data_IF_189420045385
#
_entry.id   IF_189420045385
#
_cell.length_a   1.000
_cell.length_b   1.000
_cell.length_c   1.000
_cell.angle_alpha   90.00
_cell.angle_beta   90.00
_cell.angle_gamma   90.00
#
_symmetry.space_group_name_H-M   'P 1'
#
loop_
_entity.id
_entity.type
_entity.pdbx_description
1 polymer ?
#
# COMPACT_ATOMS: atom_id res chain seq x y z
N UNK A 1 9.88 2.52 15.15
CA UNK A 1 10.85 1.30 14.45
C UNK A 1 10.88 0.31 14.78
N UNK A 2 10.15 -0.34 15.39
CA UNK A 2 10.49 -1.69 15.78
C UNK A 2 8.89 -3.10 15.64
N UNK A 3 7.96 -2.34 15.50
CA UNK A 3 6.52 -2.84 14.94
C UNK A 3 6.87 -3.73 13.41
N UNK A 4 7.11 -2.70 12.60
CA UNK A 4 7.11 -3.38 10.90
C UNK A 4 8.21 -4.11 10.17
N UNK A 5 9.22 -4.22 11.11
CA UNK A 5 10.28 -5.31 10.61
C UNK A 5 9.97 -6.25 10.54
N UNK A 6 8.80 -6.69 11.38
CA UNK A 6 8.45 -8.44 11.73
C UNK A 6 7.72 -9.10 10.97
N UNK A 7 6.72 -7.98 9.96
CA UNK A 7 5.94 -8.93 8.75
C UNK A 7 6.27 -8.96 7.66
N UNK A 8 7.68 -8.49 6.90
CA UNK A 8 8.39 -9.35 6.15
C UNK A 8 9.48 -9.94 5.65
N UNK A 9 9.51 -10.85 6.90
CA UNK A 9 11.14 -11.17 7.55
C UNK A 9 10.35 -12.81 7.76
N UNK A 10 9.25 -13.09 7.31
CA UNK A 10 9.20 -14.56 6.98
C UNK A 10 8.86 -15.33 5.95
N UNK A 11 9.62 -15.19 5.16
CA UNK A 11 10.05 -15.89 3.80
C UNK A 11 11.63 -16.13 3.17
N UNK A 12 12.24 -16.88 3.52
CA UNK A 12 12.82 -17.83 3.15
C UNK A 12 13.97 -18.51 3.65
N UNK A 13 13.38 -19.77 4.31
CA UNK A 13 14.21 -21.06 4.43
C UNK A 13 13.87 -22.33 3.50
N UNK A 14 13.98 -22.04 2.26
CA UNK A 14 13.95 -23.49 1.90
C UNK A 14 15.55 -24.07 2.06
N UNK A 15 15.22 -25.25 2.65
CA UNK A 15 16.07 -26.66 2.54
C UNK A 15 16.06 -27.33 2.26
N UNK A 16 16.64 -27.89 1.13
CA UNK A 16 16.83 -28.86 0.06
C UNK A 16 16.64 -30.31 0.47
N UNK A 17 15.60 -30.82 0.43
CA UNK A 17 15.78 -32.44 0.28
C UNK A 17 15.25 -33.35 -0.37
N UNK A 18 16.11 -34.01 -1.54
CA UNK A 18 15.63 -34.70 -2.62
C UNK A 18 14.11 -35.49 -1.98
N UNK A 19 13.02 -35.83 -2.07
CA UNK A 19 12.68 -36.92 -1.95
C UNK A 19 11.70 -37.00 -3.68
N UNK A 20 11.46 -38.57 -4.26
CA UNK A 20 10.76 -38.37 -5.39
C UNK A 20 9.03 -38.15 -4.92
N UNK A 21 8.25 -37.68 -6.14
CA UNK A 21 7.14 -38.29 -6.45
C UNK A 21 5.85 -38.14 -5.43
N UNK A 22 5.39 -37.00 -4.93
CA UNK A 22 4.22 -36.70 -5.64
C UNK A 22 4.04 -35.10 -5.10
N UNK A 23 3.41 -34.87 -6.28
CA UNK A 23 2.92 -33.16 -6.90
C UNK A 23 2.10 -32.94 -5.88
N UNK A 24 2.50 -32.43 -4.83
CA UNK A 24 1.60 -31.82 -3.52
C UNK A 24 1.21 -30.25 -5.15
N UNK A 25 -0.17 -30.14 -5.03
CA UNK A 25 -0.89 -28.69 -5.76
C UNK A 25 -0.18 -27.93 -4.47
N UNK A 26 1.21 -27.05 -4.75
CA UNK A 26 1.38 -25.49 -3.96
C UNK A 26 0.05 -25.01 -4.45
N UNK A 27 -0.72 -25.02 -3.04
CA UNK A 27 -2.26 -23.86 -3.03
C UNK A 27 -0.66 -22.13 -3.37
N UNK A 28 -1.54 -21.87 -4.56
CA UNK A 28 -1.24 -20.58 -5.20
C UNK A 28 -1.43 -19.84 -3.93
N UNK A 29 -0.40 -19.01 -3.18
CA UNK A 29 -0.97 -18.22 -1.91
C UNK A 29 -1.72 -17.51 -2.60
N UNK A 30 -2.93 -16.72 -1.88
CA UNK A 30 -3.16 -15.95 -2.67
C UNK A 30 -2.48 -14.24 -2.82
N UNK A 31 -2.66 -13.87 -3.45
CA UNK A 31 -1.84 -12.46 -3.79
C UNK A 31 -2.00 -12.07 -2.61
N UNK A 32 -1.38 -10.78 -2.05
CA UNK A 32 -1.28 -10.14 -0.59
C UNK A 32 -2.77 -8.76 -1.10
N UNK A 33 -3.51 -8.64 -0.58
CA UNK A 33 -4.43 -7.50 -0.69
C UNK A 33 -3.81 -6.19 -0.36
N UNK A 34 -3.68 -5.14 -1.20
CA UNK A 34 -3.30 -3.88 -0.86
C UNK A 34 -5.01 -2.68 -0.94
N UNK A 35 -4.37 -2.87 0.66
CA UNK A 35 -5.60 -1.21 0.33
C UNK A 35 -5.36 -0.24 0.47
N UNK A 36 -5.47 0.44 -0.74
CA UNK A 36 -5.32 2.19 -1.30
C UNK A 36 -7.05 2.77 -0.83
N UNK A 37 -6.52 4.23 0.04
CA UNK A 37 -7.40 4.88 -0.14
C UNK A 37 -7.40 6.52 -0.74
N UNK A 38 -7.76 7.10 -1.19
CA UNK A 38 -8.04 8.23 -2.38
C UNK A 38 -9.11 9.34 -2.57
N UNK A 39 -8.86 10.52 -2.62
CA UNK A 39 -9.76 11.34 -3.08
C UNK A 39 -10.26 11.13 -4.37
N UNK A 40 -9.53 10.54 -5.07
CA UNK A 40 -9.72 10.18 -7.10
C UNK A 40 -11.07 9.78 -7.34
N UNK A 41 -11.88 10.72 -7.80
CA UNK A 41 -13.42 10.16 -8.28
C UNK A 41 -13.55 9.74 -9.67
N UNK A 42 -13.74 8.80 -10.13
CA UNK A 42 -14.16 8.42 -11.58
C UNK A 42 -14.83 9.44 -12.06
N UNK A 43 -16.03 9.49 -11.76
CA UNK A 43 -16.47 10.69 -12.45
C UNK A 43 -16.38 11.87 -12.33
N UNK A 44 -15.30 12.37 -11.75
CA UNK A 44 -14.43 13.75 -11.80
C UNK A 44 -13.47 13.83 -13.05
N UNK A 45 -13.66 14.89 -14.13
CA UNK A 45 -12.89 14.44 -15.69
C UNK A 45 -11.65 15.19 -15.25
N UNK A 46 -11.06 16.11 -14.37
CA UNK A 46 -9.85 16.34 -13.69
C UNK A 46 -9.20 15.17 -13.30
N UNK A 47 -10.15 14.32 -12.40
CA UNK A 47 -9.34 12.95 -11.98
C UNK A 47 -9.38 11.87 -12.35
N UNK A 48 -10.05 11.75 -13.11
CA UNK A 48 -10.80 10.48 -13.99
C UNK A 48 -9.34 9.68 -14.29
N UNK A 49 -8.39 10.46 -15.08
CA UNK A 49 -7.19 10.13 -15.38
C UNK A 49 -5.95 9.21 -14.69
N UNK A 50 -6.17 9.85 -13.71
CA UNK A 50 -4.95 9.38 -12.37
C UNK A 50 -5.93 7.86 -11.82
N UNK A 51 -7.56 7.72 -12.05
CA UNK A 51 -8.41 7.26 -10.91
C UNK A 51 -7.90 5.63 -11.82
N UNK A 52 -8.19 5.88 -13.16
CA UNK A 52 -7.99 4.84 -14.63
C UNK A 52 -6.41 4.43 -14.31
N UNK A 53 -5.36 5.31 -14.02
CA UNK A 53 -4.31 5.03 -14.06
C UNK A 53 -3.85 3.72 -13.21
N UNK A 54 -4.29 4.17 -11.86
CA UNK A 54 -4.68 3.27 -10.41
C UNK A 54 -4.95 1.56 -10.62
N UNK A 55 -6.13 1.94 -11.69
CA UNK A 55 -7.02 0.42 -12.03
C UNK A 55 -6.27 0.24 -12.65
N UNK A 56 -5.74 0.87 -13.84
CA UNK A 56 -5.27 -0.34 -15.22
C UNK A 56 -3.58 -1.10 -14.65
N UNK A 57 -2.93 0.00 -13.31
CA UNK A 57 -1.92 -0.74 -13.10
C UNK A 57 -1.81 -1.89 -12.51
N UNK A 58 -3.02 -1.58 -11.36
CA UNK A 58 -3.73 -3.06 -10.37
C UNK A 58 -4.12 -4.09 -11.62
N UNK A 59 -5.09 -4.55 -12.60
CA UNK A 59 -5.17 -4.96 -13.41
C UNK A 59 -3.93 -5.39 -14.23
N UNK A 60 -3.21 -4.92 -14.25
CA UNK A 60 -2.15 -5.29 -15.29
C UNK A 60 -1.10 -6.20 -14.47
N UNK A 61 -1.19 -5.88 -12.72
CA UNK A 61 -0.74 -6.55 -11.78
C UNK A 61 -1.04 -7.27 -10.87
N UNK A 62 -2.47 -8.51 -11.41
CA UNK A 62 -3.39 -8.99 -10.71
C UNK A 62 -2.74 -10.14 -9.92
N UNK A 63 -1.37 -10.82 -11.02
CA UNK A 63 -0.77 -12.14 -10.30
C UNK A 63 -0.12 -11.43 -9.03
N UNK A 64 0.28 -10.32 -9.03
CA UNK A 64 1.35 -10.32 -7.60
C UNK A 64 0.43 -9.02 -6.29
N UNK A 65 -0.72 -8.99 -7.01
CA UNK A 65 -1.67 -8.51 -5.52
C UNK A 65 -2.70 -8.34 -6.11
N UNK A 66 -4.17 -7.95 -5.14
CA UNK A 66 -5.31 -7.53 -5.32
C UNK A 66 -5.21 -6.13 -4.90
N UNK A 67 -5.78 -4.99 -5.36
CA UNK A 67 -6.28 -3.84 -5.05
C UNK A 67 -7.67 -3.99 -4.66
N UNK A 68 -7.62 -3.24 -2.93
CA UNK A 68 -8.74 -2.45 -2.39
C UNK A 68 -8.88 -1.18 -2.89
N UNK A 69 -9.53 -0.60 -3.54
CA UNK A 69 -9.37 0.93 -3.70
C UNK A 69 -10.61 2.06 -3.12
N UNK A 70 -10.35 2.27 -2.55
CA UNK A 70 -11.75 3.03 -1.46
C UNK A 70 -11.35 4.61 -2.20
N UNK A 71 -12.55 5.45 -2.21
CA UNK A 71 -12.53 6.45 -2.99
C UNK A 71 -13.14 7.22 -1.82
N UNK A 72 -12.61 8.39 -0.90
CA UNK A 72 -13.21 9.23 0.33
C UNK A 72 -12.42 10.23 -0.10
N UNK A 73 -13.97 11.84 0.29
CA UNK A 73 -13.43 12.72 -0.17
C UNK A 73 -13.43 13.97 1.35
N UNK A 74 -12.91 14.92 1.10
CA UNK A 74 -13.02 15.93 2.54
C UNK A 74 -13.16 15.57 3.57
N UNK A 75 -14.14 15.86 4.60
CA UNK A 75 -13.81 15.31 6.05
C UNK A 75 -14.02 14.32 6.36
N UNK A 76 -14.41 13.76 5.73
CA UNK A 76 -14.54 11.97 5.94
C UNK A 76 -13.59 11.34 5.72
N UNK A 77 -12.58 11.30 4.50
CA UNK A 77 -10.97 10.73 4.89
C UNK A 77 -10.20 11.07 5.64
N UNK A 78 -10.30 12.64 6.33
CA UNK A 78 -9.66 12.79 7.81
C UNK A 78 -10.11 12.37 8.93
N UNK A 79 -11.80 12.02 8.73
CA UNK A 79 -12.37 10.82 10.31
C UNK A 79 -12.57 9.59 9.93
N UNK A 80 -12.34 9.55 8.73
CA UNK A 80 -12.03 7.47 8.29
C UNK A 80 -10.15 7.57 9.56
N UNK A 81 -9.53 8.05 8.71
CA UNK A 81 -7.75 7.77 9.07
C UNK A 81 -7.98 8.19 10.42
N UNK A 82 -7.92 8.83 11.12
CA UNK A 82 -8.22 8.97 12.71
C UNK A 82 -9.14 7.69 13.28
N UNK A 83 -10.09 7.06 12.71
CA UNK A 83 -10.55 6.18 13.20
C UNK A 83 -9.40 5.19 12.87
N UNK A 84 -9.64 4.65 11.53
CA UNK A 84 -8.46 3.90 11.45
C UNK A 84 -6.89 3.16 12.43
N UNK A 85 -6.22 4.71 12.81
CA UNK A 85 -5.08 5.31 13.74
C UNK A 85 -5.62 4.50 14.88
N UNK A 86 -6.69 4.80 15.58
CA UNK A 86 -7.23 4.50 16.86
C UNK A 86 -7.57 2.77 16.95
N UNK A 87 -7.83 2.09 15.51
CA UNK A 87 -8.44 1.31 15.52
C UNK A 87 -7.27 0.15 14.91
N UNK A 88 -5.96 0.44 15.12
CA UNK A 88 -4.78 -0.41 14.36
C UNK A 88 -5.33 -1.02 13.00
N UNK A 89 -6.07 -0.41 12.08
CA UNK A 89 -6.46 -0.45 10.88
C UNK A 89 -5.87 0.30 9.63
N UNK A 90 -5.23 1.00 9.66
CA UNK A 90 -4.95 2.29 8.94
C UNK A 90 -4.24 1.65 6.97
N UNK A 91 -5.06 1.49 6.50
CA UNK A 91 -4.70 1.07 4.89
C UNK A 91 -3.68 1.65 4.32
N UNK A 92 -2.92 0.19 3.44
CA UNK A 92 -1.41 0.12 3.23
C UNK A 92 -0.66 1.43 2.57
N UNK A 93 -1.66 1.94 1.61
CA UNK A 93 -1.18 3.37 0.82
C UNK A 93 -2.51 4.28 1.43
N UNK A 94 -2.34 5.47 1.12
CA UNK A 94 -3.16 6.45 1.09
C UNK A 94 -3.14 7.86 0.65
N UNK A 95 -3.48 8.55 -0.10
CA UNK A 95 -3.32 10.50 -0.05
C UNK A 95 -4.24 11.35 0.97
N UNK A 96 -3.26 11.72 1.54
CA UNK A 96 -3.44 12.77 2.88
C UNK A 96 -2.14 14.22 2.58
N UNK A 97 -3.59 14.89 3.29
CA UNK A 97 -2.80 16.53 3.02
C UNK A 97 -1.38 16.84 3.97
N UNK A 98 -0.39 16.64 3.28
CA UNK A 98 1.26 16.98 3.91
C UNK A 98 1.16 17.97 5.02
N UNK A 99 -0.01 19.25 5.33
CA UNK A 99 0.65 20.20 5.97
C UNK A 99 -0.40 20.80 7.40
N UNK A 100 0.54 21.15 8.17
CA UNK A 100 0.17 21.52 9.38
C UNK A 100 -0.19 20.33 9.83
N UNK A 101 -1.45 20.16 11.07
CA UNK A 101 -1.70 19.57 11.96
C UNK A 101 -1.71 18.33 11.47
N UNK A 102 -2.38 17.87 10.24
CA UNK A 102 -2.52 16.97 9.38
C UNK A 102 -1.45 15.65 9.52
N UNK A 103 -0.45 16.25 9.09
CA UNK A 103 1.09 15.38 9.20
C UNK A 103 1.05 14.79 10.53
N UNK A 104 1.34 15.86 11.57
CA UNK A 104 1.82 15.49 12.61
C UNK A 104 0.76 14.63 13.38
N UNK A 105 -0.42 14.21 13.27
CA UNK A 105 -1.32 12.86 14.10
C UNK A 105 -0.31 11.53 12.98
N UNK A 106 -0.11 12.06 12.10
CA UNK A 106 0.07 10.52 11.32
C UNK A 106 1.72 10.05 12.11
N UNK A 107 2.53 11.26 12.14
CA UNK A 107 3.72 11.07 12.41
C UNK A 107 3.76 10.58 13.91
N UNK A 108 3.14 11.28 15.00
CA UNK A 108 2.58 10.86 16.13
C UNK A 108 2.41 9.33 16.44
N UNK A 109 1.12 9.00 15.75
CA UNK A 109 1.32 7.38 15.23
C UNK A 109 1.79 6.60 15.04
N UNK A 110 2.71 7.28 14.14
CA UNK A 110 4.05 6.47 14.01
C UNK A 110 3.32 4.86 12.63
N UNK A 111 3.04 5.60 11.81
CA UNK A 111 1.63 5.05 10.88
C UNK A 111 2.42 5.02 9.73
N UNK A 112 3.35 5.93 9.42
CA UNK A 112 4.32 6.59 7.84
C UNK A 112 5.30 5.87 7.70
N UNK A 113 5.78 6.10 6.80
CA UNK A 113 7.08 5.32 6.37
C UNK A 113 7.85 6.12 5.76
N UNK A 114 9.02 6.55 6.26
CA UNK A 114 10.02 7.73 5.23
C UNK A 114 10.10 6.65 3.33
N UNK A 115 9.72 7.84 2.41
CA UNK A 115 10.34 7.22 1.04
C UNK A 115 11.56 7.17 0.47
N UNK A 116 12.46 7.30 1.31
CA UNK A 116 13.73 7.90 1.08
C UNK A 116 14.27 6.78 0.37
N UNK A 117 14.95 5.22 1.40
CA UNK A 117 15.25 3.95 0.59
C UNK A 117 14.51 3.87 -0.44
N UNK A 118 13.54 4.09 -0.79
CA UNK A 118 12.44 3.54 -2.07
C UNK A 118 12.77 4.72 -2.99
N UNK A 119 12.61 5.90 -3.15
CA UNK A 119 13.27 6.64 -3.88
C UNK A 119 14.89 6.38 -5.01
N UNK A 120 15.53 6.26 -3.22
CA UNK A 120 16.83 5.97 -3.64
C UNK A 120 17.64 4.36 -4.66
N UNK A 121 16.09 3.50 -4.56
CA UNK A 121 16.59 2.35 -5.13
C UNK A 121 15.48 2.79 -6.58
N UNK A 122 14.94 3.53 -6.47
CA UNK A 122 13.90 3.67 -7.73
C UNK A 122 14.55 4.33 -9.06
N UNK A 123 14.56 3.19 -9.86
CA UNK A 123 15.09 3.77 -11.97
C UNK A 123 14.06 4.97 -12.32
N UNK A 124 12.67 4.66 -12.23
CA UNK A 124 11.59 5.39 -12.50
C UNK A 124 11.61 6.52 -12.10
N UNK A 125 11.79 6.83 -10.56
CA UNK A 125 11.34 8.02 -9.76
C UNK A 125 13.00 8.78 -9.12
N UNK A 126 12.94 9.63 -9.28
CA UNK A 126 14.03 10.38 -8.75
C UNK A 126 13.48 11.66 -7.59
N UNK A 127 14.65 11.83 -6.68
CA UNK A 127 14.36 12.84 -5.25
C UNK A 127 14.36 14.14 -6.12
N UNK A 128 14.87 14.63 -7.27
CA UNK A 128 15.12 15.44 -7.86
C UNK A 128 13.45 16.03 -8.67
N UNK A 129 12.26 15.14 -8.28
CA UNK A 129 11.17 15.62 -8.71
C UNK A 129 9.88 15.84 -7.77
N UNK A 130 10.28 15.99 -6.33
CA UNK A 130 10.10 17.06 -5.73
C UNK A 130 10.28 18.10 -4.98
#
# INVERSE_FOLDING_TARGET
MKKYTKKIMAMVTIAATMVTGTAIPVMADDAPTIRLITWLTPSNPAQKPSYDAIESFADDHADEFTLEHENIVGDELKAKIKTDIAGDTVPDIFIYWGSGGNSTMLLDADVIIPFDEYLDASELVSRDLF
#
